data_IF_890932608191
#
_entry.id   IF_890932608191
#
_cell.length_a   1.000
_cell.length_b   1.000
_cell.length_c   1.000
_cell.angle_alpha   90.00
_cell.angle_beta   90.00
_cell.angle_gamma   90.00
#
_symmetry.space_group_name_H-M   'P 1'
#
loop_
_entity.id
_entity.type
_entity.pdbx_description
1 polymer ?
#
# COMPACT_ATOMS: atom_id res chain seq x y z
N UNK A 1 -18.00 -6.11 -9.26
CA UNK A 1 -16.87 -5.92 -7.83
C UNK A 1 -16.23 -7.31 -7.98
N UNK A 2 -14.99 -7.43 -7.61
CA UNK A 2 -14.51 -8.51 -7.29
C UNK A 2 -14.75 -8.10 -5.79
N UNK A 3 -14.48 -9.12 -4.80
CA UNK A 3 -14.48 -9.11 -3.48
C UNK A 3 -13.04 -8.60 -3.22
N UNK A 4 -13.04 -7.75 -2.02
CA UNK A 4 -11.04 -7.58 -1.99
C UNK A 4 -10.34 -9.06 -2.05
N UNK A 5 -10.87 -10.20 -1.29
CA UNK A 5 -10.19 -11.26 -1.20
C UNK A 5 -10.37 -12.12 -2.40
N UNK A 6 -10.55 -11.28 -3.43
CA UNK A 6 -10.60 -12.28 -5.16
C UNK A 6 -9.32 -11.46 -6.03
N UNK A 7 -8.84 -10.48 -5.48
CA UNK A 7 -7.30 -9.43 -6.20
C UNK A 7 -6.39 -10.44 -5.48
N UNK A 8 -5.48 -11.43 -5.96
CA UNK A 8 -4.43 -12.68 -5.68
C UNK A 8 -3.52 -12.67 -7.10
N UNK A 9 -2.67 -13.18 -6.72
CA UNK A 9 -1.17 -13.13 -7.98
C UNK A 9 -0.43 -14.59 -7.40
N UNK A 10 0.17 -14.43 -7.73
CA UNK A 10 1.62 -15.34 -7.48
C UNK A 10 2.52 -15.28 -6.37
N UNK A 11 2.57 -14.16 -5.67
CA UNK A 11 3.12 -13.62 -4.40
C UNK A 11 2.56 -12.70 -3.79
N UNK A 12 1.54 -12.06 -4.25
CA UNK A 12 0.16 -11.16 -2.98
C UNK A 12 -0.94 -12.46 -2.84
N UNK A 13 -1.21 -12.25 -1.79
CA UNK A 13 -2.04 -12.96 -0.49
C UNK A 13 -3.85 -12.25 -1.39
N UNK A 14 -3.34 -10.59 -1.29
CA UNK A 14 -5.01 -10.18 -1.16
C UNK A 14 -4.57 -8.61 -1.18
N UNK A 15 -5.59 -7.81 -1.78
CA UNK A 15 -5.21 -6.06 -2.14
C UNK A 15 -6.47 -5.65 -1.58
N UNK A 16 -6.45 -4.71 -0.55
CA UNK A 16 -7.70 -4.23 0.33
C UNK A 16 -7.64 -2.78 0.00
N UNK A 17 -8.79 -2.06 -0.08
CA UNK A 17 -8.90 -0.95 -0.35
C UNK A 17 -10.14 -0.65 0.49
N UNK A 18 -9.49 0.60 1.59
CA UNK A 18 -10.17 1.36 2.44
C UNK A 18 -9.42 3.06 2.36
N UNK A 19 -11.05 3.94 2.26
CA UNK A 19 -10.58 4.86 2.12
C UNK A 19 -9.86 5.59 1.05
N UNK A 20 -9.70 5.12 -0.34
CA UNK A 20 -9.04 5.26 -1.40
C UNK A 20 -7.38 4.48 -0.58
N UNK A 21 -6.85 3.94 0.04
CA UNK A 21 -5.76 3.33 -0.19
C UNK A 21 -5.84 2.26 -0.15
N UNK A 22 -5.19 1.44 -1.36
CA UNK A 22 -4.93 0.36 -2.02
C UNK A 22 -3.67 -0.32 -0.97
N UNK A 23 -4.11 -1.56 -0.24
CA UNK A 23 -2.70 -2.53 0.45
C UNK A 23 -2.60 -3.44 -0.21
N UNK A 24 -1.12 -4.05 0.03
CA UNK A 24 -1.36 -4.95 -1.08
C UNK A 24 -0.32 -6.15 0.09
N UNK A 25 -1.04 -7.48 0.59
CA UNK A 25 -0.24 -8.25 1.31
C UNK A 25 0.41 -9.33 0.49
N UNK A 26 1.55 -9.71 0.70
CA UNK A 26 2.48 -10.54 0.30
C UNK A 26 2.12 -12.46 0.89
N UNK A 27 2.12 -12.93 0.10
CA UNK A 27 1.81 -13.96 0.48
C UNK A 27 2.70 -14.70 1.54
N UNK A 28 1.91 -15.64 2.29
CA UNK A 28 3.08 -16.44 3.74
C UNK A 28 3.90 -17.78 3.57
N UNK A 29 3.49 -17.93 2.23
CA UNK A 29 4.56 -18.69 1.33
C UNK A 29 4.94 -18.55 0.56
N UNK A 30 5.79 -19.14 -0.57
CA UNK A 30 6.41 -18.71 -1.59
C UNK A 30 7.07 -17.48 -1.97
N UNK A 31 7.45 -16.63 -1.25
CA UNK A 31 7.97 -15.47 -1.56
C UNK A 31 9.28 -15.40 -0.30
N UNK A 32 9.86 -14.45 -0.36
CA UNK A 32 11.06 -13.97 0.64
C UNK A 32 10.85 -13.87 2.07
N UNK A 33 11.16 -14.80 2.97
CA UNK A 33 11.87 -14.65 4.01
C UNK A 33 11.21 -13.02 4.61
N UNK A 34 11.67 -12.70 4.47
CA UNK A 34 12.27 -10.93 4.80
C UNK A 34 10.33 -10.27 4.35
N UNK A 35 9.97 -10.74 3.56
CA UNK A 35 8.70 -10.08 2.85
C UNK A 35 7.36 -10.69 3.10
N UNK A 36 7.07 -12.17 3.85
CA UNK A 36 6.16 -12.25 3.73
C UNK A 36 5.29 -12.23 4.80
N UNK A 37 3.92 -12.43 4.39
CA UNK A 37 3.17 -11.30 5.74
C UNK A 37 3.24 -9.80 5.52
N UNK A 38 4.27 -9.50 4.76
CA UNK A 38 4.42 -7.95 4.88
C UNK A 38 3.29 -7.02 3.89
N UNK A 39 3.25 -5.56 4.05
CA UNK A 39 2.49 -4.80 3.31
C UNK A 39 3.35 -3.75 2.43
N UNK A 40 2.43 -3.49 1.56
CA UNK A 40 3.02 -2.29 0.67
C UNK A 40 1.54 -1.23 0.68
N UNK A 41 1.06 0.08 0.66
CA UNK A 41 0.06 0.56 0.32
C UNK A 41 0.64 1.87 -1.12
N UNK A 42 -0.50 1.99 -1.56
CA UNK A 42 -0.99 2.99 -2.62
C UNK A 42 -1.97 3.67 -2.43
N UNK A 43 -1.37 5.02 -2.26
CA UNK A 43 -2.68 6.22 -2.07
C UNK A 43 -2.25 7.60 -3.51
N UNK A 44 -3.25 8.21 -3.21
CA UNK A 44 -3.76 9.41 -3.84
C UNK A 44 -4.03 10.43 -2.91
N UNK A 45 -3.08 11.80 -3.34
CA UNK A 45 -3.44 13.02 -3.09
C UNK A 45 -4.02 13.84 -3.80
N UNK A 46 -5.01 14.65 -3.91
CA UNK A 46 -5.33 15.64 -4.59
C UNK A 46 -4.58 16.57 -4.77
N UNK A 47 -4.01 16.99 -6.19
CA UNK A 47 -3.41 18.26 -6.96
C UNK A 47 -3.79 18.84 -8.12
N UNK A 48 -3.88 20.00 -7.50
CA UNK A 48 -4.22 21.10 -8.93
C UNK A 48 -5.60 20.37 -10.16
N UNK A 49 -6.68 19.69 -9.52
CA UNK A 49 -7.45 19.05 -10.18
C UNK A 49 -7.40 17.86 -10.53
N UNK A 50 -5.77 17.10 -10.17
CA UNK A 50 -5.93 15.63 -10.69
C UNK A 50 -5.63 15.08 -9.48
N UNK A 51 -5.48 14.04 -9.17
CA UNK A 51 -4.58 12.44 -8.59
C UNK A 51 -2.95 12.30 -8.68
N UNK A 52 -2.27 12.88 -7.85
CA UNK A 52 -0.54 12.22 -8.05
C UNK A 52 -0.95 11.04 -7.00
N UNK A 53 -0.41 9.85 -7.50
CA UNK A 53 -0.16 8.70 -6.70
C UNK A 53 1.22 8.79 -5.81
N UNK A 54 1.45 8.06 -4.87
CA UNK A 54 2.38 7.76 -3.98
C UNK A 54 2.45 6.07 -3.97
N UNK A 55 3.45 5.32 -4.12
CA UNK A 55 4.00 4.17 -3.63
C UNK A 55 4.40 3.90 -2.34
N UNK A 56 4.30 2.94 -1.41
CA UNK A 56 5.74 2.93 0.53
C UNK A 56 4.77 1.76 0.77
N UNK A 57 5.60 1.97 2.15
CA UNK A 57 5.48 1.36 3.37
C UNK A 57 3.63 1.78 3.86
N UNK A 58 3.20 0.99 4.53
CA UNK A 58 1.75 0.93 4.35
C UNK A 58 1.15 2.34 5.32
N UNK A 59 0.26 2.54 4.71
CA UNK A 59 -0.39 3.83 5.39
C UNK A 59 -2.26 3.87 5.64
N UNK A 60 -2.34 4.45 6.41
CA UNK A 60 -4.02 4.41 6.52
C UNK A 60 -4.30 5.65 6.42
N UNK A 61 -5.55 5.87 5.87
CA UNK A 61 -6.23 7.09 5.34
C UNK A 61 -7.77 7.34 6.54
N UNK A 62 -7.72 8.24 7.33
CA UNK A 62 -8.85 8.42 8.13
C UNK A 62 -10.68 8.54 7.67
N UNK A 63 -10.36 8.91 6.36
CA UNK A 63 -11.54 9.51 5.63
C UNK A 63 -11.45 9.37 4.50
N UNK A 64 -12.28 8.97 3.08
CA UNK A 64 -12.14 8.51 2.00
C UNK A 64 -11.78 9.73 1.04
N UNK A 65 -12.21 11.20 1.83
CA UNK A 65 -12.08 12.42 1.44
C UNK A 65 -10.77 13.27 1.89
N UNK A 66 -9.90 12.91 3.20
CA UNK A 66 -8.88 13.28 3.53
C UNK A 66 -7.68 13.37 2.36
N UNK A 67 -6.91 14.52 2.55
CA UNK A 67 -5.98 14.59 1.31
C UNK A 67 -4.93 14.07 2.41
N UNK A 68 -4.28 13.46 3.45
CA UNK A 68 -3.38 12.93 3.80
C UNK A 68 -3.71 11.66 4.54
N UNK A 69 -2.12 11.38 4.64
CA UNK A 69 -2.43 9.52 5.42
C UNK A 69 -1.25 9.84 6.36
N UNK A 70 -1.54 8.73 7.47
CA UNK A 70 -0.80 8.15 8.26
C UNK A 70 -0.08 7.09 8.00
N UNK A 71 1.13 6.79 8.34
CA UNK A 71 1.75 5.86 8.27
C UNK A 71 1.44 4.41 9.31
N UNK A 72 1.31 3.69 8.62
CA UNK A 72 0.74 1.92 9.07
C UNK A 72 2.25 1.10 9.45
N UNK A 73 2.75 1.24 11.06
CA UNK A 73 4.17 0.69 11.51
C UNK A 73 3.87 -0.54 11.31
N UNK A 74 2.61 -1.60 11.14
CA UNK A 74 2.70 -2.86 11.52
C UNK A 74 2.65 -3.42 9.89
N UNK A 75 3.37 -4.89 10.33
CA UNK A 75 4.16 -5.52 9.11
C UNK A 75 4.40 -5.03 7.59
N UNK A 76 5.21 -4.37 7.77
CA UNK A 76 6.07 -3.50 7.03
C UNK A 76 6.70 -3.74 5.74
N UNK A 77 6.48 -3.48 4.40
CA UNK A 77 7.89 -4.01 3.93
C UNK A 77 9.28 -3.39 4.35
N UNK A 78 10.50 -3.53 4.27
CA UNK A 78 11.40 -2.27 4.52
C UNK A 78 12.08 -2.68 3.60
N UNK A 79 12.49 -1.00 3.22
CA UNK A 79 12.92 0.38 2.17
C UNK A 79 13.41 -0.65 1.31
N UNK A 80 14.56 -1.69 1.76
CA UNK A 80 15.51 -2.48 0.91
C UNK A 80 15.15 -3.17 -0.54
N UNK A 81 13.93 -3.57 0.32
CA UNK A 81 12.88 -4.45 -0.50
C UNK A 81 11.93 -4.17 -1.72
N UNK A 82 11.82 -2.48 -1.47
CA UNK A 82 10.82 -2.15 -2.16
C UNK A 82 11.59 -1.29 -3.52
N UNK A 83 11.24 -0.96 -4.34
CA UNK A 83 11.55 -0.56 -6.14
C UNK A 83 12.20 0.57 -5.37
N UNK A 84 13.12 1.38 -6.01
CA UNK A 84 13.17 2.99 -6.08
C UNK A 84 11.79 3.59 -6.26
N UNK A 85 10.73 3.52 -7.01
CA UNK A 85 9.84 4.44 -7.23
C UNK A 85 8.56 4.04 -6.53
N UNK A 86 8.69 3.20 -5.68
CA UNK A 86 7.74 2.53 -4.02
C UNK A 86 8.49 2.91 -2.78
N UNK A 87 8.79 4.13 -2.87
CA UNK A 87 9.69 4.58 -1.20
C UNK A 87 8.94 5.51 -1.02
N UNK A 88 8.21 6.57 -1.53
CA UNK A 88 7.22 7.76 -0.93
C UNK A 88 7.02 7.47 0.77
N UNK A 89 7.10 8.37 1.66
CA UNK A 89 6.79 8.37 3.13
C UNK A 89 5.18 9.04 2.99
N UNK A 90 4.56 8.31 4.33
CA UNK A 90 3.11 9.48 4.26
C UNK A 90 3.10 10.67 4.34
N UNK A 91 4.28 11.41 4.32
CA UNK A 91 4.02 12.75 4.09
C UNK A 91 4.62 13.20 2.80
N UNK A 92 4.52 12.77 1.98
CA UNK A 92 5.03 12.92 0.85
C UNK A 92 3.78 13.78 -0.45
N UNK A 93 4.74 14.91 -0.79
CA UNK A 93 3.25 15.87 -1.48
C UNK A 93 3.78 15.91 -3.30
#
# INVERSE_FOLDING_TARGET
MASPADIKGKYVESVTVANGVVTAQMKPSGVNNEIKDKRLSLWGRRENGSVKWFCGQPVTRTKADADDVKADGTKKIETKHLPSTCRDTSSAE
#
